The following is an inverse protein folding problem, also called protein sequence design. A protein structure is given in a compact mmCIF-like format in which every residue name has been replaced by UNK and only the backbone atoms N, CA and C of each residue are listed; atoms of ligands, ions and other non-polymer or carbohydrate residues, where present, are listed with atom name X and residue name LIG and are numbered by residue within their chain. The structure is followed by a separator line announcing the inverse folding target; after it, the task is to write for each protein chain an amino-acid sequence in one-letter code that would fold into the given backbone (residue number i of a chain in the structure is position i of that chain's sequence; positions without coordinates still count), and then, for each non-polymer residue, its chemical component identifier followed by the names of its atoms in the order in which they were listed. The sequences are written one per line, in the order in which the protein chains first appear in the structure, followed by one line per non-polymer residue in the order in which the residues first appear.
data_IF_821175751813
#
_entry.id   IF_821175751813
#
_cell.length_a   1.000
_cell.length_b   1.000
_cell.length_c   1.000
_cell.angle_alpha   90.00
_cell.angle_beta   90.00
_cell.angle_gamma   90.00
#
_symmetry.space_group_name_H-M   'P 1'
#
loop_
_entity.id
_entity.type
_entity.pdbx_description
1 polymer ?
#
# COMPACT_ATOMS: atom_id res chain seq x y z
N UNK A 1 10.36 6.76 -4.95
CA UNK A 1 10.19 7.21 -3.24
C UNK A 1 9.11 7.97 -2.81
N UNK A 2 8.40 8.82 -1.91
CA UNK A 2 7.88 9.08 -1.16
C UNK A 2 8.01 10.60 -0.73
N UNK A 3 6.70 11.11 -0.40
CA UNK A 3 6.75 12.90 -0.11
C UNK A 3 6.22 12.49 1.63
N UNK A 4 6.88 12.82 2.73
CA UNK A 4 6.62 12.87 4.31
C UNK A 4 5.89 14.11 4.60
N UNK A 5 4.75 14.27 5.68
CA UNK A 5 4.92 15.32 5.82
C UNK A 5 4.47 14.96 7.51
N UNK A 6 4.59 15.67 8.55
CA UNK A 6 4.19 15.04 9.91
C UNK A 6 2.63 15.52 10.08
N UNK A 7 2.06 13.88 10.94
CA UNK A 7 1.00 13.92 11.13
C UNK A 7 0.01 15.12 11.89
N UNK A 8 0.82 15.73 12.83
CA UNK A 8 0.26 17.44 13.34
C UNK A 8 0.42 18.31 11.97
N UNK A 9 0.69 18.34 11.27
CA UNK A 9 0.67 19.44 10.13
C UNK A 9 -0.54 19.28 9.78
N UNK A 10 -1.42 17.77 9.93
CA UNK A 10 -2.93 17.78 9.05
C UNK A 10 -3.71 18.19 9.73
N UNK A 11 -3.65 18.43 10.92
CA UNK A 11 -4.57 19.08 12.03
C UNK A 11 -4.34 20.52 12.60
N UNK A 12 -3.22 21.03 11.65
CA UNK A 12 -3.07 22.60 12.29
C UNK A 12 -4.36 23.49 11.13
N UNK A 13 -4.64 24.34 11.68
CA UNK A 13 -5.45 25.52 11.33
C UNK A 13 -4.81 25.91 9.90
N UNK A 14 -5.99 26.06 8.96
CA UNK A 14 -5.80 25.97 7.55
C UNK A 14 -4.84 27.51 7.07
N UNK A 15 -4.69 28.44 8.50
CA UNK A 15 -3.96 29.66 8.16
C UNK A 15 -2.79 29.23 8.50
N UNK A 16 -2.00 27.80 8.89
CA UNK A 16 -0.55 27.90 9.35
C UNK A 16 -0.23 26.29 8.98
N UNK A 17 -1.00 25.69 7.96
CA UNK A 17 -0.84 24.61 6.94
C UNK A 17 0.06 24.56 6.16
N UNK A 18 0.48 25.36 5.84
CA UNK A 18 2.33 25.66 4.77
C UNK A 18 2.92 25.09 5.20
N UNK A 19 2.94 24.04 6.09
CA UNK A 19 4.63 23.46 6.46
C UNK A 19 4.92 22.76 5.46
N UNK A 20 6.12 22.71 4.34
CA UNK A 20 6.53 21.88 3.56
C UNK A 20 6.64 20.50 3.89
N UNK A 21 6.42 19.24 3.23
CA UNK A 21 7.00 18.08 3.23
C UNK A 21 7.84 17.79 2.81
N UNK A 22 8.90 16.71 3.32
CA UNK A 22 10.36 16.04 2.71
C UNK A 22 10.23 15.05 2.08
N UNK A 23 11.07 15.12 1.12
CA UNK A 23 11.18 14.38 -0.03
C UNK A 23 12.28 13.30 0.04
N UNK A 24 11.79 11.58 -0.08
CA UNK A 24 12.79 10.38 0.41
C UNK A 24 12.69 9.90 -1.04
N UNK A 25 13.78 9.31 -1.42
CA UNK A 25 14.17 8.70 -2.89
C UNK A 25 14.41 7.20 -2.32
N UNK A 26 13.74 6.82 -3.57
CA UNK A 26 13.98 4.91 -3.05
C UNK A 26 13.55 4.66 -5.02
N UNK A 27 14.09 3.59 -5.03
CA UNK A 27 14.46 2.81 -6.01
C UNK A 27 12.66 2.16 -6.15
N UNK A 28 12.30 1.42 -4.71
CA UNK A 28 10.54 1.13 -5.08
C UNK A 28 9.93 1.14 -3.90
N UNK A 29 8.89 0.94 -3.56
CA UNK A 29 7.96 1.44 -2.59
C UNK A 29 7.40 0.53 -2.33
N UNK A 30 7.07 0.37 -0.75
CA UNK A 30 5.95 -1.09 -0.55
C UNK A 30 5.40 0.00 0.49
N UNK A 31 3.96 -0.21 -0.37
CA UNK A 31 2.59 0.11 0.55
C UNK A 31 2.16 -0.75 1.69
N UNK A 32 2.52 -0.68 2.46
CA UNK A 32 2.09 -1.80 3.72
C UNK A 32 1.08 -0.92 5.12
N UNK A 33 0.58 0.59 4.26
CA UNK A 33 -0.72 0.99 5.22
C UNK A 33 -2.03 0.58 5.27
N UNK A 34 -1.75 -0.86 5.07
CA UNK A 34 -3.55 -1.30 5.56
C UNK A 34 -5.03 -0.82 4.72
N UNK A 35 -5.71 -1.01 5.40
CA UNK A 35 -7.25 -0.61 4.62
C UNK A 35 -7.09 0.74 3.76
N UNK A 36 -6.33 1.69 4.43
CA UNK A 36 -6.05 3.25 3.36
C UNK A 36 -5.84 2.98 2.31
N UNK A 37 -4.85 2.30 2.17
CA UNK A 37 -3.54 2.18 1.06
C UNK A 37 -3.02 3.56 0.68
N UNK A 38 -2.55 4.18 1.54
CA UNK A 38 -2.43 5.54 1.19
C UNK A 38 -1.60 6.36 -0.27
N UNK A 39 -0.64 5.55 -0.22
CA UNK A 39 0.22 5.26 -1.58
C UNK A 39 -0.20 4.92 -2.66
N UNK A 40 -1.21 3.82 -2.66
CA UNK A 40 -1.47 3.78 -3.76
C UNK A 40 -2.94 4.21 -4.18
N UNK A 41 -3.72 5.08 -2.89
CA UNK A 41 -4.48 6.31 -3.33
C UNK A 41 -4.08 7.71 -3.83
N UNK A 42 -2.49 7.88 -3.17
CA UNK A 42 -1.93 8.92 -3.99
C UNK A 42 -1.44 8.89 -5.18
N UNK A 43 -1.45 7.52 -5.76
CA UNK A 43 -1.47 7.18 -7.79
C UNK A 43 -2.86 7.94 -7.91
N UNK A 44 -4.12 7.49 -7.24
CA UNK A 44 -5.42 7.27 -8.11
C UNK A 44 -5.46 8.63 -7.96
N UNK A 45 -5.39 9.50 -7.19
CA UNK A 45 -5.74 10.63 -7.09
C UNK A 45 -5.25 11.37 -8.55
N UNK A 46 -4.08 10.84 -8.76
CA UNK A 46 -3.13 11.06 -9.89
C UNK A 46 -3.21 10.67 -11.50
N UNK A 47 -4.22 9.95 -10.99
CA UNK A 47 -5.11 9.11 -11.92
C UNK A 47 -4.03 8.10 -12.78
N UNK A 48 -3.40 7.48 -12.02
CA UNK A 48 -2.04 6.80 -12.71
C UNK A 48 -2.62 5.17 -11.99
N UNK A 49 -3.55 5.18 -11.56
CA UNK A 49 -3.98 3.77 -11.20
C UNK A 49 -5.72 3.72 -10.37
N UNK A 50 -6.17 2.52 -10.47
CA UNK A 50 -7.74 2.81 -9.91
C UNK A 50 -7.91 1.63 -9.12
N UNK A 51 -8.15 1.63 -7.79
CA UNK A 51 -8.51 1.02 -6.59
C UNK A 51 -9.96 0.92 -6.56
N UNK A 52 -10.28 -0.12 -6.12
CA UNK A 52 -11.36 -0.72 -5.66
C UNK A 52 -12.38 -0.48 -4.43
N UNK A 53 -11.49 -0.30 -3.54
CA UNK A 53 -12.00 -0.44 -2.33
C UNK A 53 -11.48 -1.67 -1.64
N UNK A 54 -12.23 -2.09 -0.44
CA UNK A 54 -12.18 -3.31 0.07
C UNK A 54 -13.65 -3.93 0.33
N UNK A 55 -14.18 -5.27 0.41
CA UNK A 55 -14.74 -6.16 0.89
C UNK A 55 -15.49 -6.25 1.87
N UNK A 56 -16.73 -6.84 1.79
CA UNK A 56 -17.10 -7.58 3.06
C UNK A 56 -15.91 -8.61 3.78
N UNK A 57 -15.97 -8.81 5.36
CA UNK A 57 -15.49 -9.92 5.84
C UNK A 57 -16.25 -11.31 5.06
N UNK A 58 -14.59 -11.80 4.48
CA UNK A 58 -14.79 -13.70 4.29
C UNK A 58 -13.22 -13.85 4.78
N UNK A 59 -13.18 -14.69 5.95
CA UNK A 59 -11.64 -14.89 6.38
C UNK A 59 -11.25 -15.72 5.33
N UNK A 60 -11.60 -16.78 5.48
CA UNK A 60 -10.82 -18.17 4.41
C UNK A 60 -10.37 -17.46 2.85
N UNK A 61 -11.50 -16.82 2.53
CA UNK A 61 -11.32 -16.43 1.11
C UNK A 61 -10.21 -15.29 1.12
N UNK A 62 -10.09 -14.41 1.66
CA UNK A 62 -9.58 -13.16 2.35
C UNK A 62 -8.16 -13.64 2.63
N UNK A 63 -7.77 -14.28 3.05
CA UNK A 63 -6.20 -15.10 3.74
C UNK A 63 -5.44 -14.85 2.48
N UNK A 64 -5.91 -16.12 1.55
CA UNK A 64 -5.26 -16.37 0.76
C UNK A 64 -4.99 -15.42 -0.55
N UNK A 65 -6.62 -14.55 -0.76
CA UNK A 65 -6.31 -13.74 -1.97
C UNK A 65 -5.54 -12.91 -1.51
N UNK A 66 -5.32 -11.86 -0.30
CA UNK A 66 -3.95 -11.07 -0.23
C UNK A 66 -2.59 -11.61 -0.50
N UNK A 67 -2.19 -12.66 -0.11
CA UNK A 67 -0.94 -13.42 -0.74
C UNK A 67 -1.02 -13.48 -2.19
N UNK A 68 -2.22 -14.06 -2.92
CA UNK A 68 -1.57 -14.08 -4.24
C UNK A 68 -1.99 -12.82 -4.84
N UNK A 69 -1.93 -11.25 -4.31
CA UNK A 69 -2.34 -10.31 -4.97
C UNK A 69 -1.06 -9.56 -4.81
N UNK A 70 -0.59 -10.04 -3.57
CA UNK A 70 0.31 -9.57 -3.36
C UNK A 70 1.85 -8.62 -4.56
N UNK A 71 1.84 -7.95 -5.10
CA UNK A 71 2.67 -7.64 -5.44
C UNK A 71 3.18 -5.81 -6.21
N UNK A 72 3.62 -5.88 -7.09
CA UNK A 72 4.22 -4.29 -8.23
C UNK A 72 2.66 -4.29 -8.85
N UNK A 73 1.69 -2.93 -8.49
CA UNK A 73 0.86 -2.44 -8.34
C UNK A 73 1.16 -1.05 -9.86
N UNK A 74 1.63 -0.77 -10.16
CA UNK A 74 2.65 0.03 -10.40
C UNK A 74 4.42 0.38 -10.43
N UNK A 75 4.67 0.75 -11.45
CA UNK A 75 6.05 0.55 -11.99
C UNK A 75 7.02 1.47 -10.42
N UNK A 76 7.50 0.13 -9.91
CA UNK A 76 8.60 0.73 -8.88
C UNK A 76 7.43 0.95 -7.58
N UNK A 77 6.12 0.47 -7.23
CA UNK A 77 4.73 0.30 -6.28
C UNK A 77 4.38 -0.84 -5.98
N UNK A 78 4.79 -1.78 -4.40
CA UNK A 78 4.41 -2.85 -4.64
C UNK A 78 3.51 -2.52 -3.70
N UNK A 79 2.40 -3.41 -3.36
CA UNK A 79 1.21 -3.18 -2.39
C UNK A 79 1.57 -4.79 -0.90
N UNK A 80 0.80 -4.45 0.38
CA UNK A 80 0.97 -5.78 0.70
C UNK A 80 0.12 -5.38 2.08
N UNK A 81 -0.43 -6.85 2.33
CA UNK A 81 -1.60 -6.83 3.44
C UNK A 81 -2.88 -6.66 3.09
N UNK A 82 -3.53 -5.58 3.90
CA UNK A 82 -4.64 -5.23 3.60
C UNK A 82 -4.27 -3.83 2.47
N UNK A 83 -3.60 -2.87 2.14
CA UNK A 83 -3.53 -2.51 0.98
C UNK A 83 -3.79 -2.81 -0.29
N UNK A 84 -3.56 -4.72 -0.36
CA UNK A 84 -3.95 -5.32 -1.49
C UNK A 84 -5.16 -5.36 -1.44
N UNK A 85 -5.83 -5.68 -0.79
CA UNK A 85 -7.66 -5.52 -0.20
C UNK A 85 -8.19 -4.41 -0.78
N UNK A 86 -7.91 -3.43 -0.47
CA UNK A 86 -8.32 -2.16 -1.36
C UNK A 86 -7.99 -1.81 -2.31
N UNK A 87 -7.08 -2.27 -2.99
CA UNK A 87 -6.30 -1.66 -4.47
C UNK A 87 -7.06 -2.94 -5.17
N UNK A 88 -7.03 -4.19 -4.94
CA UNK A 88 -7.90 -5.13 -5.82
C UNK A 88 -9.28 -5.18 -5.65
N UNK A 89 -10.19 -4.94 -4.85
CA UNK A 89 -11.57 -5.12 -4.04
C UNK A 89 -11.58 -6.44 -3.44
N UNK A 90 -10.89 -7.09 -2.93
CA UNK A 90 -11.08 -8.48 -1.92
C UNK A 90 -11.51 -8.18 -0.96
N UNK A 91 -12.11 -9.21 -0.31
CA UNK A 91 -12.68 -9.17 1.32
C UNK A 91 -11.63 -8.82 2.45
N UNK A 92 -12.08 -8.92 3.51
CA UNK A 92 -11.09 -8.56 4.58
C UNK A 92 -11.57 -9.78 5.59
N UNK A 93 -10.21 -9.63 6.22
CA UNK A 93 -10.13 -11.32 6.77
C UNK A 93 -10.66 -11.16 8.48
N UNK A 94 -10.60 -9.63 9.24
CA UNK A 94 -10.90 -9.61 10.55
C UNK A 94 -9.80 -10.06 11.35
N UNK A 95 -9.61 -10.98 12.54
CA UNK A 95 -8.61 -10.97 13.44
C UNK A 95 -8.18 -12.55 13.32
N UNK A 96 -7.55 -12.17 12.04
CA UNK A 96 -6.14 -13.47 11.57
C UNK A 96 -5.51 -12.62 10.71
N UNK A 97 -4.24 -13.30 10.57
CA UNK A 97 -3.10 -12.37 10.46
C UNK A 97 -1.79 -12.92 9.96
N UNK A 98 -1.93 -14.75 9.42
CA UNK A 98 -1.16 -15.58 8.98
C UNK A 98 -1.03 -14.90 7.25
N UNK A 99 -2.39 -14.20 6.69
CA UNK A 99 -1.88 -14.35 5.55
C UNK A 99 -1.33 -12.68 5.46
N UNK A 100 -1.12 -11.65 6.74
CA UNK A 100 -0.71 -10.67 6.85
C UNK A 100 0.95 -10.91 6.55
N UNK A 101 1.39 -11.43 7.47
CA UNK A 101 3.25 -12.26 7.40
C UNK A 101 3.17 -12.64 5.95
N UNK A 102 2.42 -13.89 5.47
CA UNK A 102 2.67 -14.18 4.42
C UNK A 102 2.91 -13.05 3.09
N UNK A 103 1.55 -12.45 3.30
CA UNK A 103 1.99 -11.46 2.14
C UNK A 103 3.26 -10.06 2.53
N UNK A 104 3.57 -10.15 3.51
CA UNK A 104 4.69 -9.65 3.68
C UNK A 104 6.10 -10.28 3.10
N UNK A 105 6.13 -11.39 3.30
CA UNK A 105 7.50 -12.06 2.75
C UNK A 105 7.37 -12.27 0.92
N UNK A 106 5.70 -12.19 0.45
CA UNK A 106 5.72 -12.15 -0.62
C UNK A 106 6.46 -10.91 -1.60
N UNK A 107 6.12 -9.68 -1.03
CA UNK A 107 6.49 -8.45 -0.79
C UNK A 107 7.74 -8.38 -1.11
N UNK A 108 8.58 -8.85 0.06
CA UNK A 108 10.17 -9.21 -0.02
C UNK A 108 10.74 -9.49 -1.63
N UNK A 109 9.48 -10.76 -1.21
CA UNK A 109 10.22 -11.37 -2.86
C UNK A 109 10.11 -10.96 -3.83
N UNK A 110 9.34 -10.16 -4.26
CA UNK A 110 8.99 -9.61 -5.45
C UNK A 110 9.63 -8.03 -5.27
N UNK A 111 10.18 -7.68 -4.25
CA UNK A 111 11.00 -6.62 -4.37
C UNK A 111 12.59 -6.58 -4.70
N UNK A 112 12.71 -7.90 -4.12
CA UNK A 112 14.20 -8.52 -4.46
C UNK A 112 14.34 -8.98 -6.03
N UNK A 113 13.58 -9.24 -6.63
CA UNK A 113 13.16 -9.87 -7.84
C UNK A 113 13.67 -8.48 -8.98
N UNK A 114 12.41 -7.33 -8.41
CA UNK A 114 12.71 -6.38 -9.28
C UNK A 114 13.77 -4.86 -8.79
N UNK A 115 14.55 -5.22 -7.65
CA UNK A 115 15.78 -4.93 -7.74
C UNK A 115 16.85 -5.36 -8.37
N UNK A 116 16.83 -6.57 -8.71
CA UNK A 116 17.58 -7.31 -9.47
C UNK A 116 17.89 -6.49 -11.14
N UNK A 117 16.42 -6.31 -11.71
CA UNK A 117 15.55 -5.59 -12.95
C UNK A 117 16.21 -4.43 -13.33
N UNK A 118 16.53 -3.44 -12.04
CA UNK A 118 16.68 -2.00 -11.63
C UNK A 118 18.61 -1.97 -11.44
N UNK A 119 19.23 -2.66 -11.74
CA UNK A 119 20.16 -3.25 -11.97
C UNK A 119 21.12 -3.02 -13.11
#
# INVERSE_FOLDING_TARGET
GVVVNWTPVQALPRQITCVDPIALESKLVIDATGHDAFVAKKLEEKGLIKTRGHGSMWVEESEDAVINHTGEVYPGLIVTGMAVSTVFGLPRMGPTFGGMLLSGKRAAEVALEKLKELE
#
